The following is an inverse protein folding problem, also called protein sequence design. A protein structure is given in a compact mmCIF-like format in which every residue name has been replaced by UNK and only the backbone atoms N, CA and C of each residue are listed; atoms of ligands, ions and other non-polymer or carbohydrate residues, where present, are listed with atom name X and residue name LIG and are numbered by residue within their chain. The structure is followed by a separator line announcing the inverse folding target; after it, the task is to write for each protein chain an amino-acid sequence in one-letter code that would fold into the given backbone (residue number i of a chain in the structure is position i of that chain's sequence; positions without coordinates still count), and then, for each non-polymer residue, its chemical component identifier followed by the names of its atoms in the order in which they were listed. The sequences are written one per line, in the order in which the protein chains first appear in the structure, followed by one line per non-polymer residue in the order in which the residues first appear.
data_IF_991461560719
#
_entry.id   IF_991461560719
#
_cell.length_a   1.000
_cell.length_b   1.000
_cell.length_c   1.000
_cell.angle_alpha   90.00
_cell.angle_beta   90.00
_cell.angle_gamma   90.00
#
_symmetry.space_group_name_H-M   'P 1'
#
loop_
_entity.id
_entity.type
_entity.pdbx_description
1 polymer ?
#
# COMPACT_ATOMS: atom_id res chain seq x y z
N UNK A 1 72.28 12.67 -37.40
CA UNK A 1 71.14 13.61 -36.87
C UNK A 1 69.86 12.19 -37.47
N UNK A 2 69.39 11.53 -36.87
CA UNK A 2 68.27 10.74 -36.70
C UNK A 2 66.93 11.22 -35.91
N UNK A 3 65.97 12.01 -36.24
CA UNK A 3 64.90 12.38 -35.29
C UNK A 3 63.88 11.48 -34.51
N UNK A 4 63.61 11.17 -33.80
CA UNK A 4 62.82 10.24 -33.34
C UNK A 4 60.91 10.85 -33.05
N UNK A 5 60.62 10.62 -33.95
CA UNK A 5 58.71 11.10 -33.34
C UNK A 5 58.32 9.86 -33.06
N UNK A 6 57.87 10.58 -32.01
CA UNK A 6 56.63 9.33 -31.26
C UNK A 6 55.25 9.86 -31.31
N UNK A 7 54.74 9.32 -32.04
CA UNK A 7 53.26 9.24 -32.06
C UNK A 7 52.29 9.18 -30.88
N UNK A 8 51.59 10.08 -30.32
CA UNK A 8 50.59 9.93 -29.31
C UNK A 8 48.85 9.21 -30.06
N UNK A 9 49.22 8.42 -29.24
CA UNK A 9 47.55 7.67 -29.44
C UNK A 9 46.59 8.41 -28.45
N UNK A 10 45.25 8.91 -29.01
CA UNK A 10 44.55 9.89 -28.69
C UNK A 10 43.56 8.34 -27.12
N UNK A 11 43.61 8.28 -26.12
CA UNK A 11 42.67 7.67 -25.25
C UNK A 11 40.85 8.22 -25.88
N UNK A 12 40.21 7.57 -26.21
CA UNK A 12 38.94 7.31 -25.89
C UNK A 12 38.13 7.12 -25.24
N UNK A 13 37.51 8.13 -24.36
CA UNK A 13 36.78 8.11 -22.79
C UNK A 13 35.43 7.78 -23.57
N UNK A 14 35.17 6.64 -23.35
CA UNK A 14 33.86 5.89 -23.36
C UNK A 14 33.09 6.35 -22.00
N UNK A 15 31.87 7.39 -22.37
CA UNK A 15 31.52 8.11 -21.19
C UNK A 15 29.96 6.46 -20.84
N UNK A 16 29.16 6.41 -19.53
CA UNK A 16 28.63 5.17 -19.19
C UNK A 16 27.34 5.60 -19.85
N UNK A 17 27.43 4.21 -20.83
CA UNK A 17 25.91 4.00 -21.05
C UNK A 17 24.40 4.05 -20.63
N UNK A 18 23.70 5.57 -20.37
CA UNK A 18 22.01 5.15 -19.95
C UNK A 18 21.50 4.16 -19.92
N UNK A 19 21.37 3.30 -19.80
CA UNK A 19 20.89 1.81 -19.66
C UNK A 19 19.31 2.31 -19.34
N UNK A 20 18.57 2.42 -20.88
CA UNK A 20 17.58 3.01 -20.53
C UNK A 20 16.30 1.58 -19.84
N UNK A 21 15.46 1.82 -18.92
CA UNK A 21 14.93 0.88 -18.73
C UNK A 21 14.04 0.13 -20.10
N UNK A 22 13.66 -1.03 -19.98
CA UNK A 22 12.84 -2.32 -21.17
C UNK A 22 11.26 -1.36 -21.08
N UNK A 23 11.09 -0.42 -22.17
CA UNK A 23 10.15 -0.37 -22.71
C UNK A 23 8.95 -1.58 -22.98
N UNK A 24 8.03 -2.11 -21.87
CA UNK A 24 7.29 -2.59 -22.42
C UNK A 24 6.45 -2.48 -23.67
N UNK A 25 5.77 -2.97 -24.82
CA UNK A 25 4.52 -2.17 -25.79
C UNK A 25 3.30 -2.14 -24.79
N UNK A 26 2.87 -1.03 -24.74
CA UNK A 26 1.11 -1.16 -24.41
C UNK A 26 0.46 -1.95 -24.54
N UNK A 27 -0.26 -2.63 -23.82
CA UNK A 27 -1.48 -3.17 -24.22
C UNK A 27 -2.40 -2.79 -24.66
N UNK A 28 -3.00 -3.73 -25.88
CA UNK A 28 -4.27 -3.11 -26.82
C UNK A 28 -5.19 -2.65 -25.90
N UNK A 29 -5.78 -1.05 -25.42
CA UNK A 29 -6.51 -0.88 -24.82
C UNK A 29 -5.86 -1.22 -23.23
N UNK A 30 -5.31 0.10 -22.74
CA UNK A 30 -5.06 0.09 -21.48
C UNK A 30 -6.66 -0.11 -20.79
N UNK A 31 -6.42 -0.54 -19.59
CA UNK A 31 -7.72 -0.91 -18.42
C UNK A 31 -8.29 0.77 -17.93
N UNK A 32 -9.28 1.20 -18.26
CA UNK A 32 -9.47 2.62 -17.25
C UNK A 32 -9.51 3.87 -18.95
N UNK A 33 -9.20 3.71 -19.46
CA UNK A 33 -8.98 4.75 -20.74
C UNK A 33 -7.64 4.71 -21.56
N UNK A 34 -7.93 4.78 -23.03
CA UNK A 34 -6.36 4.96 -24.27
C UNK A 34 -5.39 5.88 -23.25
N UNK A 35 -5.74 6.99 -22.84
CA UNK A 35 -4.80 7.96 -22.29
C UNK A 35 -3.87 7.23 -21.32
N UNK A 36 -4.73 6.06 -20.23
CA UNK A 36 -3.74 5.80 -19.45
C UNK A 36 -2.88 4.73 -19.65
N UNK A 37 -3.14 4.38 -21.06
CA UNK A 37 -1.90 3.56 -21.57
C UNK A 37 -0.88 3.95 -22.40
N UNK A 38 -0.89 5.43 -22.31
CA UNK A 38 0.32 5.97 -23.29
C UNK A 38 1.09 6.71 -22.23
N UNK A 39 2.11 6.75 -22.93
CA UNK A 39 3.80 7.12 -22.03
C UNK A 39 3.82 8.71 -21.35
N UNK A 40 4.42 9.25 -20.50
CA UNK A 40 4.38 10.56 -19.74
C UNK A 40 2.81 10.86 -19.00
N UNK A 41 3.13 12.48 -18.72
CA UNK A 41 1.84 12.44 -18.47
C UNK A 41 0.69 12.66 -18.65
N UNK A 42 -0.12 12.92 -18.33
CA UNK A 42 -1.59 12.11 -18.60
C UNK A 42 -2.41 13.74 -18.03
N UNK A 43 -2.75 14.39 -18.63
CA UNK A 43 -4.04 15.75 -18.25
C UNK A 43 -4.93 16.39 -18.45
N UNK A 44 -5.66 16.39 -18.57
CA UNK A 44 -6.74 17.28 -19.49
C UNK A 44 -7.55 18.96 -18.78
N UNK A 45 -6.10 19.93 -18.76
CA UNK A 45 -6.62 21.14 -18.15
C UNK A 45 -8.07 21.70 -18.80
N UNK A 46 -8.89 21.89 -17.81
CA UNK A 46 -9.78 23.02 -18.26
C UNK A 46 -9.24 24.51 -17.56
N UNK A 47 -9.86 25.56 -17.88
CA UNK A 47 -9.81 26.98 -17.59
C UNK A 47 -9.47 26.95 -16.07
N UNK A 48 -8.38 27.93 -15.71
CA UNK A 48 -8.42 27.97 -14.33
C UNK A 48 -8.00 26.30 -13.34
N UNK A 49 -7.34 25.15 -14.10
CA UNK A 49 -6.47 24.72 -13.98
C UNK A 49 -5.23 24.86 -12.96
N UNK A 50 -5.07 24.65 -11.58
CA UNK A 50 -3.36 25.13 -11.43
C UNK A 50 -2.42 24.04 -11.82
N UNK A 51 -1.20 24.30 -12.31
CA UNK A 51 -0.52 24.03 -13.05
C UNK A 51 0.03 22.67 -12.05
N UNK A 52 0.31 21.60 -12.33
CA UNK A 52 1.02 20.08 -11.95
C UNK A 52 1.93 20.52 -11.16
N UNK A 53 2.61 19.77 -9.86
CA UNK A 53 3.32 20.05 -9.10
C UNK A 53 4.83 20.03 -10.15
N UNK A 54 5.91 20.53 -10.09
CA UNK A 54 7.25 20.51 -10.77
C UNK A 54 8.44 19.66 -9.59
N UNK A 55 8.95 18.59 -10.46
CA UNK A 55 10.11 18.03 -9.99
C UNK A 55 9.55 16.54 -9.11
N UNK A 56 8.20 15.95 -9.59
CA UNK A 56 7.95 14.87 -9.22
C UNK A 56 8.82 13.65 -9.76
N UNK A 57 9.73 12.70 -9.49
CA UNK A 57 10.55 11.77 -9.43
C UNK A 57 9.85 10.29 -9.40
N UNK A 58 8.75 10.50 -8.94
CA UNK A 58 8.08 8.56 -9.16
C UNK A 58 8.08 8.50 -10.35
N UNK A 59 8.64 7.26 -10.55
CA UNK A 59 8.36 6.55 -12.24
C UNK A 59 7.34 6.09 -12.57
N UNK A 60 5.86 5.75 -11.44
CA UNK A 60 4.56 6.18 -11.73
C UNK A 60 3.63 6.88 -10.92
N UNK A 61 2.56 7.08 -11.09
CA UNK A 61 2.01 8.22 -10.21
C UNK A 61 0.25 8.54 -10.65
N UNK A 62 -0.46 8.53 -9.83
CA UNK A 62 -2.25 8.54 -10.17
C UNK A 62 -3.06 9.17 -8.90
N UNK A 63 -3.32 10.63 -9.93
CA UNK A 63 -4.44 11.32 -8.82
C UNK A 63 -6.08 10.98 -9.36
N UNK A 64 -6.80 10.55 -8.94
CA UNK A 64 -7.87 9.57 -9.12
C UNK A 64 -9.34 10.04 -7.69
N UNK A 65 -10.20 10.01 -8.40
CA UNK A 65 -11.42 10.72 -7.01
C UNK A 65 -11.72 9.19 -6.65
N UNK A 66 -11.86 8.66 -5.23
CA UNK A 66 -12.10 7.07 -4.87
C UNK A 66 -13.77 7.20 -4.87
N UNK A 67 -14.58 7.78 -5.65
CA UNK A 67 -15.83 7.94 -5.53
C UNK A 67 -16.31 7.49 -6.69
N UNK A 68 -15.97 8.35 -7.76
CA UNK A 68 -16.26 8.22 -9.20
C UNK A 68 -15.72 7.24 -10.05
N UNK A 69 -14.34 7.29 -9.57
CA UNK A 69 -13.14 6.05 -9.91
C UNK A 69 -12.55 7.77 -10.92
N UNK A 70 -13.13 8.58 -11.17
CA UNK A 70 -12.53 9.88 -12.67
C UNK A 70 -11.01 9.76 -12.01
N UNK A 71 -9.98 9.72 -12.87
CA UNK A 71 -8.66 10.01 -12.96
C UNK A 71 -8.41 11.29 -13.27
N UNK A 72 -7.36 12.17 -12.30
CA UNK A 72 -7.86 13.08 -12.76
C UNK A 72 -6.37 13.68 -13.48
N UNK A 73 -5.44 13.53 -13.19
CA UNK A 73 -3.91 13.05 -13.69
C UNK A 73 -3.48 11.65 -13.35
N UNK A 74 -2.26 11.30 -14.27
CA UNK A 74 -1.20 10.40 -14.42
C UNK A 74 0.25 10.94 -14.97
N UNK A 75 0.94 9.90 -14.17
CA UNK A 75 2.12 9.61 -15.10
C UNK A 75 2.19 8.01 -15.40
N UNK A 76 2.58 7.49 -16.20
CA UNK A 76 2.91 6.03 -16.82
C UNK A 76 1.86 4.90 -15.37
N UNK A 77 0.99 5.10 -15.74
CA UNK A 77 -0.05 4.59 -14.48
C UNK A 77 -0.05 2.92 -14.49
N UNK A 78 0.13 2.52 -15.65
CA UNK A 78 0.16 1.29 -16.01
C UNK A 78 1.86 0.22 -15.93
N UNK A 79 2.84 1.46 -15.65
CA UNK A 79 3.99 0.77 -15.11
C UNK A 79 4.04 -0.11 -14.52
N UNK A 80 4.62 -1.47 -14.72
CA UNK A 80 5.09 -2.40 -13.89
C UNK A 80 6.00 -1.86 -13.09
N UNK A 81 5.97 -2.15 -11.17
CA UNK A 81 7.09 -1.74 -10.48
C UNK A 81 6.90 -2.65 -9.29
N UNK A 82 7.83 -3.13 -8.65
CA UNK A 82 7.55 -4.13 -7.39
C UNK A 82 6.77 -2.79 -6.28
N UNK A 83 5.55 -3.56 -6.30
CA UNK A 83 4.65 -2.83 -5.01
C UNK A 83 5.39 -2.44 -3.66
N UNK A 84 6.51 -3.32 -2.85
CA UNK A 84 6.61 -3.19 -1.55
C UNK A 84 5.78 -3.67 -0.60
N UNK A 85 5.35 -3.63 0.68
CA UNK A 85 4.01 -3.20 1.16
C UNK A 85 2.66 -2.72 0.99
N UNK A 86 2.70 -2.12 -0.12
CA UNK A 86 1.83 -1.71 -0.10
C UNK A 86 0.72 -2.47 -1.24
N UNK A 87 1.32 -3.83 -1.45
CA UNK A 87 0.85 -5.12 -2.17
C UNK A 87 -0.27 -5.12 -0.57
N UNK A 88 0.07 -5.43 0.64
CA UNK A 88 -0.80 -5.49 1.90
C UNK A 88 -2.10 -4.65 1.51
N UNK A 89 -2.44 -4.00 0.79
CA UNK A 89 -3.99 -3.29 0.41
C UNK A 89 -4.56 -4.41 -0.14
N UNK A 90 -3.82 -5.09 -1.33
CA UNK A 90 -4.81 -6.23 -2.00
C UNK A 90 -4.96 -7.41 -0.82
N UNK A 91 -3.93 -7.89 -0.02
CA UNK A 91 -4.43 -8.76 0.86
C UNK A 91 -5.44 -8.27 2.13
N UNK A 92 -5.14 -7.33 2.48
CA UNK A 92 -6.50 -6.82 3.44
C UNK A 92 -7.76 -6.96 2.83
N UNK A 93 -8.27 -6.46 1.59
CA UNK A 93 -9.39 -6.35 0.89
C UNK A 93 -9.97 -7.89 0.64
N UNK A 94 -8.59 -9.01 0.49
CA UNK A 94 -8.21 -10.42 0.47
C UNK A 94 -9.31 -10.69 1.65
N UNK A 95 -8.71 -11.19 2.57
CA UNK A 95 -8.44 -11.24 3.83
C UNK A 95 -9.14 -10.87 4.73
N UNK A 96 -9.21 -9.42 5.10
CA UNK A 96 -10.11 -8.93 6.45
C UNK A 96 -11.39 -9.37 6.72
N UNK A 97 -12.12 -9.54 5.07
CA UNK A 97 -13.86 -9.55 5.50
C UNK A 97 -13.92 -11.02 6.12
N UNK A 98 -12.75 -11.75 6.25
CA UNK A 98 -13.12 -13.64 6.57
C UNK A 98 -13.04 -13.73 8.04
N UNK A 99 -12.28 -12.63 8.48
CA UNK A 99 -12.01 -13.17 10.16
C UNK A 99 -13.04 -12.36 11.29
N UNK A 100 -13.37 -12.61 12.26
CA UNK A 100 -14.35 -11.77 13.28
C UNK A 100 -13.11 -11.58 13.57
N UNK A 101 -13.25 -9.66 13.88
CA UNK A 101 -12.22 -9.12 14.50
C UNK A 101 -11.65 -9.40 16.16
N UNK A 102 -12.22 -10.33 16.96
CA UNK A 102 -12.71 -10.14 18.20
C UNK A 102 -12.28 -11.91 18.29
N UNK A 103 -12.01 -12.66 16.95
CA UNK A 103 -11.88 -13.75 17.40
C UNK A 103 -10.10 -13.97 17.92
N UNK A 104 -9.58 -15.31 18.71
CA UNK A 104 -7.95 -14.93 19.16
C UNK A 104 -7.92 -16.21 18.38
N UNK A 105 -6.55 -16.30 17.97
CA UNK A 105 -5.48 -16.82 17.59
C UNK A 105 -4.78 -17.15 18.16
N UNK A 106 -3.99 -18.68 18.81
CA UNK A 106 -2.87 -19.26 19.05
C UNK A 106 -1.75 -19.29 17.77
N UNK A 107 -0.66 -18.66 17.82
CA UNK A 107 0.40 -18.38 16.62
C UNK A 107 0.69 -20.18 16.73
N UNK A 108 1.18 -20.47 16.31
CA UNK A 108 2.11 -21.98 16.34
C UNK A 108 3.81 -21.87 15.55
N UNK A 109 4.49 -22.13 15.74
CA UNK A 109 5.96 -22.05 14.99
C UNK A 109 6.01 -21.50 13.91
N UNK A 110 4.92 -22.49 12.83
CA UNK A 110 5.33 -22.70 11.63
C UNK A 110 4.92 -21.35 11.05
N UNK A 111 3.75 -20.47 11.63
CA UNK A 111 3.39 -19.68 10.64
C UNK A 111 4.25 -18.24 10.92
N UNK A 112 5.59 -18.15 11.64
CA UNK A 112 6.29 -17.36 11.79
C UNK A 112 7.87 -17.63 11.27
N UNK A 113 8.05 -19.00 10.44
CA UNK A 113 8.56 -19.36 9.71
C UNK A 113 8.79 -18.88 8.39
N UNK A 114 9.92 -18.39 7.24
CA UNK A 114 10.20 -18.16 5.89
C UNK A 114 9.80 -17.09 5.63
N UNK A 115 10.00 -16.03 6.65
CA UNK A 115 9.71 -14.52 6.88
C UNK A 115 11.48 -13.85 6.15
N UNK A 116 11.47 -13.26 4.46
CA UNK A 116 12.35 -12.59 4.24
C UNK A 116 13.43 -11.66 5.35
N UNK A 117 14.71 -11.73 4.97
CA UNK A 117 15.14 -11.06 6.21
C UNK A 117 15.35 -9.60 5.63
N UNK A 118 15.15 -8.90 6.69
CA UNK A 118 15.14 -7.03 6.53
C UNK A 118 13.70 -7.01 7.00
N UNK A 119 12.68 -7.55 6.47
CA UNK A 119 11.22 -7.69 6.58
C UNK A 119 11.08 -6.97 7.99
N UNK A 120 10.11 -6.00 7.68
CA UNK A 120 9.48 -5.14 8.83
C UNK A 120 8.74 -6.33 9.98
N UNK A 121 8.81 -6.55 11.25
CA UNK A 121 7.74 -6.72 12.10
C UNK A 121 6.91 -6.94 12.74
N UNK A 122 5.55 -7.05 13.24
CA UNK A 122 5.61 -6.73 14.58
C UNK A 122 5.58 -6.79 15.58
N UNK A 123 6.44 -8.12 16.23
CA UNK A 123 6.68 -8.82 16.78
C UNK A 123 5.99 -10.17 17.42
N UNK A 124 5.30 -10.74 16.92
CA UNK A 124 4.65 -11.63 17.30
C UNK A 124 5.68 -12.88 18.02
N UNK A 125 4.63 -13.97 18.60
CA UNK A 125 5.62 -14.75 18.93
C UNK A 125 5.06 -16.15 19.08
N UNK A 126 5.84 -16.97 18.58
CA UNK A 126 4.97 -18.35 18.54
C UNK A 126 4.29 -18.76 20.09
N UNK A 127 3.24 -19.96 20.60
CA UNK A 127 2.46 -20.40 21.34
C UNK A 127 1.92 -19.26 22.49
N UNK A 128 1.83 -18.02 21.36
CA UNK A 128 0.79 -16.85 22.44
C UNK A 128 -0.35 -16.65 21.88
N UNK A 129 -1.34 -16.09 21.84
CA UNK A 129 -2.83 -16.12 21.43
C UNK A 129 -2.36 -14.19 21.30
N UNK A 130 -3.36 -14.36 20.17
CA UNK A 130 -3.39 -12.95 19.44
C UNK A 130 -5.04 -12.64 18.91
N UNK A 131 -5.54 -11.42 19.44
CA UNK A 131 -7.12 -11.44 18.45
C UNK A 131 -6.41 -10.53 17.23
N UNK A 132 -7.55 -10.97 16.67
CA UNK A 132 -7.49 -10.81 14.72
C UNK A 132 -7.10 -8.91 14.77
N UNK A 133 -7.70 -8.67 15.54
CA UNK A 133 -7.45 -6.97 15.34
C UNK A 133 -5.82 -6.12 15.96
N UNK A 134 -5.40 -7.45 16.70
CA UNK A 134 -3.78 -6.58 16.94
C UNK A 134 -3.48 -7.37 15.73
N UNK A 135 -3.01 -8.37 15.34
CA UNK A 135 -2.77 -8.68 13.91
C UNK A 135 -2.91 -7.62 12.40
N UNK A 136 -4.15 -7.37 12.61
CA UNK A 136 -4.69 -6.30 11.94
C UNK A 136 -3.98 -4.76 11.83
N UNK A 137 -3.55 -4.60 13.10
CA UNK A 137 -3.19 -3.38 13.73
C UNK A 137 -1.45 -3.82 13.26
N UNK A 138 -0.96 -4.48 13.59
CA UNK A 138 0.29 -5.34 13.28
C UNK A 138 0.74 -4.75 11.42
N UNK A 139 -0.70 -5.04 10.71
CA UNK A 139 -0.44 -5.20 9.91
C UNK A 139 -0.54 -3.82 9.00
N UNK A 140 -1.34 -3.11 9.83
CA UNK A 140 -1.22 -1.59 9.07
C UNK A 140 -0.50 -0.75 9.52
N UNK A 141 -0.06 -0.62 11.09
CA UNK A 141 0.73 0.37 11.35
C UNK A 141 2.16 -0.19 11.22
N UNK A 142 2.85 -1.38 11.65
CA UNK A 142 3.87 -1.63 11.44
C UNK A 142 4.52 -2.40 10.26
N UNK A 143 3.84 -2.35 9.51
CA UNK A 143 3.67 -3.17 8.46
C UNK A 143 4.22 -4.66 8.42
N UNK A 144 3.94 -5.36 9.63
CA UNK A 144 4.38 -6.52 10.04
C UNK A 144 3.97 -7.55 9.14
N UNK A 145 5.33 -8.46 8.25
CA UNK A 145 5.24 -9.59 7.40
C UNK A 145 4.83 -10.87 8.54
N UNK A 146 5.27 -10.70 10.00
CA UNK A 146 5.03 -11.77 10.86
C UNK A 146 3.19 -11.55 10.66
N UNK A 147 2.72 -10.82 11.02
CA UNK A 147 1.20 -10.47 11.23
C UNK A 147 0.54 -11.01 9.75
N UNK A 148 1.09 -10.38 8.97
CA UNK A 148 0.71 -11.11 7.34
C UNK A 148 0.59 -12.45 7.10
N UNK A 149 1.91 -13.12 7.64
CA UNK A 149 2.09 -14.68 7.94
C UNK A 149 1.04 -15.45 8.24
N UNK A 150 0.95 -14.93 9.91
CA UNK A 150 0.11 -15.49 10.92
C UNK A 150 -1.82 -15.50 10.00
N UNK A 151 -2.21 -14.28 9.50
CA UNK A 151 -3.13 -14.02 8.90
C UNK A 151 -3.86 -15.36 7.86
N UNK A 152 -2.07 -15.54 6.80
CA UNK A 152 -2.47 -16.16 5.85
C UNK A 152 -2.51 -17.76 6.28
N UNK A 153 -1.87 -17.98 7.21
CA UNK A 153 -1.87 -19.50 7.95
C UNK A 153 -3.59 -19.90 8.50
N UNK A 154 -4.20 -18.72 8.67
CA UNK A 154 -5.64 -18.78 9.91
C UNK A 154 -6.36 -18.83 7.98
N UNK A 155 -6.08 -18.15 7.06
CA UNK A 155 -6.49 -18.41 5.79
C UNK A 155 -6.17 -19.51 4.72
N UNK A 156 -5.90 -20.74 5.41
CA UNK A 156 -5.30 -21.98 4.72
C UNK A 156 -4.18 -22.07 4.44
N UNK A 157 -3.24 -21.01 4.60
CA UNK A 157 -1.56 -20.78 4.38
C UNK A 157 -1.37 -20.01 3.28
N UNK A 158 0.09 -19.96 3.21
CA UNK A 158 0.50 -19.00 1.91
C UNK A 158 -0.03 -19.13 0.56
N UNK A 159 -0.18 -20.38 0.01
CA UNK A 159 -0.14 -20.69 -1.21
C UNK A 159 -1.49 -20.37 -1.58
N UNK A 160 -2.19 -21.02 -0.81
CA UNK A 160 -4.12 -20.19 -0.67
C UNK A 160 -4.22 -19.08 -0.68
N UNK A 161 -3.88 -18.48 0.31
CA UNK A 161 -3.75 -16.67 0.50
C UNK A 161 -2.91 -15.75 -1.08
N UNK A 162 -2.06 -16.26 -1.65
CA UNK A 162 -1.54 -15.48 -2.79
C UNK A 162 -2.66 -15.85 -4.00
N UNK A 163 -3.18 -17.54 -4.01
CA UNK A 163 -4.39 -17.43 -5.16
C UNK A 163 -5.50 -16.90 -4.90
N UNK A 164 -6.19 -16.96 -3.78
CA UNK A 164 -6.93 -15.46 -3.49
C UNK A 164 -6.65 -14.40 -3.91
N UNK A 165 -5.79 -13.52 -3.50
CA UNK A 165 -5.25 -12.08 -3.93
C UNK A 165 -5.34 -12.10 -5.30
N UNK A 166 -4.41 -13.23 -6.43
CA UNK A 166 -4.23 -13.38 -7.54
C UNK A 166 -5.80 -12.89 -8.02
N UNK A 167 -6.57 -13.60 -7.81
CA UNK A 167 -7.83 -13.93 -7.97
C UNK A 167 -8.57 -12.57 -7.39
N UNK A 168 -8.19 -12.44 -6.65
CA UNK A 168 -9.03 -11.18 -6.22
C UNK A 168 -8.84 -9.78 -7.71
N UNK A 169 -7.18 -9.49 -7.35
CA UNK A 169 -6.83 -8.91 -8.40
C UNK A 169 -7.33 -8.75 -9.90
N UNK A 170 -7.67 -10.19 -10.39
CA UNK A 170 -8.20 -10.57 -11.62
C UNK A 170 -9.81 -9.42 -11.62
N UNK A 171 -10.44 -9.92 -10.58
CA UNK A 171 -11.98 -9.23 -10.12
C UNK A 171 -11.84 -8.04 -10.41
N UNK A 172 -10.91 -7.27 -9.39
CA UNK A 172 -10.67 -5.77 -9.27
C UNK A 172 -10.21 -5.44 -11.02
N UNK A 173 -10.36 -5.93 -12.00
CA UNK A 173 -9.34 -5.97 -13.29
C UNK A 173 -8.22 -5.35 -13.46
N UNK A 174 -6.84 -5.49 -12.13
CA UNK A 174 -5.79 -5.06 -12.11
C UNK A 174 -4.98 -5.92 -12.84
N UNK A 175 -5.23 -5.69 -13.79
CA UNK A 175 -4.11 -6.61 -14.72
C UNK A 175 -2.35 -7.00 -14.56
N UNK A 176 -2.23 -5.61 -14.49
CA UNK A 176 -0.26 -5.19 -14.33
C UNK A 176 -0.10 -5.91 -12.94
N UNK A 177 -0.87 -6.72 -12.09
CA UNK A 177 -0.62 -7.20 -10.89
C UNK A 177 0.16 -9.12 -10.87
N UNK A 178 0.91 -8.74 -10.47
CA UNK A 178 1.54 -10.70 -10.37
C UNK A 178 1.45 -10.87 -8.87
N UNK A 179 1.12 -11.93 -7.96
CA UNK A 179 1.44 -11.90 -7.18
C UNK A 179 2.28 -12.76 -6.79
N UNK A 180 3.32 -12.84 -6.07
CA UNK A 180 4.08 -14.07 -5.21
C UNK A 180 3.86 -14.36 -3.70
N UNK A 181 4.19 -13.05 -2.90
CA UNK A 181 3.84 -13.13 -1.78
C UNK A 181 3.32 -12.42 -1.27
N UNK A 182 2.20 -12.44 -0.25
CA UNK A 182 0.87 -11.77 0.41
C UNK A 182 1.49 -10.53 1.20
N UNK A 183 2.64 -10.35 1.26
CA UNK A 183 3.36 -9.22 1.96
C UNK A 183 3.97 -8.17 1.29
N UNK A 184 3.86 -8.14 -0.09
CA UNK A 184 4.95 -7.50 -0.93
C UNK A 184 6.21 -7.42 -0.82
N UNK A 185 6.96 -8.47 -0.60
CA UNK A 185 8.87 -8.64 -0.08
C UNK A 185 9.25 -9.20 -1.54
N UNK A 186 10.43 -8.26 -1.75
CA UNK A 186 10.74 -8.45 -3.02
C UNK A 186 11.48 -10.12 -3.60
N UNK A 187 10.28 -10.51 -4.67
CA UNK A 187 10.52 -11.47 -5.21
C UNK A 187 10.21 -11.62 -6.74
N UNK A 188 10.95 -12.54 -7.55
CA UNK A 188 11.09 -12.57 -8.78
C UNK A 188 9.47 -12.56 -9.26
N UNK A 189 9.42 -11.26 -10.29
CA UNK A 189 8.22 -11.30 -10.85
C UNK A 189 6.89 -10.60 -10.45
N UNK A 190 7.56 -10.30 -8.71
CA UNK A 190 6.34 -9.38 -8.52
C UNK A 190 6.07 -8.13 -8.26
N UNK A 191 4.98 -7.85 -9.07
CA UNK A 191 4.74 -7.02 -9.46
C UNK A 191 3.59 -6.35 -9.15
N UNK A 192 3.17 -4.89 -9.56
CA UNK A 192 1.79 -3.87 -9.05
C UNK A 192 2.11 -2.99 -10.43
N UNK A 193 0.89 -2.19 -10.51
CA UNK A 193 1.37 -0.89 -10.99
C UNK A 193 0.06 0.57 -10.74
N UNK A 194 0.61 1.45 -10.57
CA UNK A 194 -0.06 2.63 -9.84
C UNK A 194 -1.42 2.70 -9.48
N UNK A 195 -1.82 2.46 -11.15
CA UNK A 195 -3.25 2.02 -11.61
C UNK A 195 -4.16 0.80 -10.55
N UNK A 196 -2.87 -0.02 -10.37
CA UNK A 196 -3.73 -1.07 -9.77
C UNK A 196 -3.80 -1.21 -8.37
N UNK A 197 -2.77 -0.67 -7.76
CA UNK A 197 -3.23 -0.44 -6.04
C UNK A 197 -3.66 0.65 -5.98
N UNK A 198 -4.36 1.85 -6.86
CA UNK A 198 -5.34 2.55 -6.46
C UNK A 198 -7.03 1.74 -6.72
N UNK A 199 -6.59 0.73 -7.18
CA UNK A 199 -8.19 -0.26 -7.56
C UNK A 199 -8.32 -0.92 -6.43
N UNK A 200 -7.12 -1.54 -5.59
CA UNK A 200 -7.27 -2.03 -4.47
C UNK A 200 -7.80 -1.01 -3.30
N UNK A 201 -7.14 0.18 -3.35
CA UNK A 201 -7.38 1.31 -2.17
C UNK A 201 -8.48 1.33 -2.21
N UNK A 202 -9.48 2.02 -3.59
CA UNK A 202 -10.40 2.10 -3.80
C UNK A 202 -11.50 1.24 -2.91
N UNK A 203 -11.20 -0.24 -3.61
CA UNK A 203 -11.82 -1.44 -3.23
C UNK A 203 -11.99 -1.57 -1.57
N UNK A 204 -10.96 -1.72 -1.32
CA UNK A 204 -10.61 -1.50 0.90
C UNK A 204 -11.32 -0.61 1.14
N UNK A 205 -11.39 0.55 0.80
CA UNK A 205 -11.98 2.13 1.32
C UNK A 205 -13.28 1.76 1.49
N UNK A 206 -13.70 1.04 0.81
CA UNK A 206 -15.01 0.76 1.02
C UNK A 206 -15.94 -0.21 2.46
N UNK A 207 -14.80 -0.54 2.88
CA UNK A 207 -14.58 -1.41 4.10
C UNK A 207 -14.75 -0.89 5.36
N UNK A 208 -15.68 -0.68 6.28
CA UNK A 208 -15.26 0.49 7.72
C UNK A 208 -14.31 -0.11 8.63
N UNK A 209 -14.06 -1.41 8.38
CA UNK A 209 -12.96 -1.76 9.35
C UNK A 209 -11.32 -1.17 8.63
N UNK A 210 -11.34 -1.66 7.46
CA UNK A 210 -10.26 -1.34 6.37
C UNK A 210 -9.78 0.22 6.89
N UNK A 211 -10.56 0.99 6.68
CA UNK A 211 -11.01 2.60 6.77
C UNK A 211 -10.15 2.62 7.82
N UNK A 212 -10.62 1.86 9.19
CA UNK A 212 -10.55 2.28 10.77
C UNK A 212 -8.98 2.03 10.91
N UNK A 213 -8.28 1.02 10.58
CA UNK A 213 -7.16 0.62 10.71
C UNK A 213 -6.08 1.68 9.57
N UNK A 214 -6.44 1.64 8.56
CA UNK A 214 -5.80 2.95 7.98
C UNK A 214 -5.38 4.19 8.80
N UNK A 215 -6.62 4.57 9.33
CA UNK A 215 -7.14 5.73 10.53
C UNK A 215 -6.33 5.99 11.90
N UNK A 216 -5.54 4.87 12.27
CA UNK A 216 -5.59 4.43 13.27
C UNK A 216 -4.00 4.70 13.24
N UNK A 217 -3.22 6.20 14.38
CA UNK A 217 -2.32 6.26 14.33
C UNK A 217 -1.45 5.52 15.59
N UNK A 218 -1.43 5.06 16.40
CA UNK A 218 -0.99 3.95 17.54
C UNK A 218 -1.70 3.30 18.11
N UNK A 219 -1.33 2.41 18.87
CA UNK A 219 -1.94 0.99 19.46
C UNK A 219 -0.67 0.31 20.35
N UNK A 220 -1.41 0.02 21.53
CA UNK A 220 -0.67 -1.35 21.96
C UNK A 220 -1.11 -2.78 21.51
N UNK A 221 0.48 -3.16 21.34
CA UNK A 221 0.44 -4.35 20.78
C UNK A 221 0.48 -5.52 22.00
N UNK A 222 0.34 -6.73 21.85
CA UNK A 222 0.44 -7.33 23.01
C UNK A 222 1.91 -8.22 22.91
N UNK A 223 2.55 -7.95 23.61
CA UNK A 223 4.38 -8.51 23.49
C UNK A 223 4.73 -9.86 24.16
N UNK A 224 5.68 -9.83 24.70
CA UNK A 224 6.18 -11.43 24.82
C UNK A 224 5.72 -11.67 26.41
N UNK A 225 5.53 -13.11 26.71
CA UNK A 225 5.76 -13.38 28.18
C UNK A 225 6.92 -12.96 28.63
N UNK A 226 7.39 -12.40 29.65
CA UNK A 226 8.52 -11.80 30.73
C UNK A 226 8.69 -13.39 31.64
N UNK A 227 10.51 -13.92 31.18
CA UNK A 227 10.71 -15.22 32.01
C UNK A 227 10.54 -15.33 33.55
N UNK A 228 10.93 -13.85 33.95
CA UNK A 228 11.36 -13.48 35.52
C UNK A 228 9.72 -13.50 36.54
N UNK A 229 9.06 -12.99 35.60
CA UNK A 229 7.36 -12.68 36.02
C UNK A 229 6.30 -13.74 35.29
N UNK A 230 6.42 -14.27 34.48
CA UNK A 230 5.64 -15.06 33.98
C UNK A 230 4.31 -14.50 33.08
N UNK A 231 4.21 -13.28 33.22
CA UNK A 231 3.53 -11.88 33.13
C UNK A 231 4.01 -11.57 31.66
N UNK A 232 2.62 -11.48 30.34
CA UNK A 232 2.83 -10.82 29.07
C UNK A 232 2.16 -9.43 29.02
N UNK A 233 3.75 -8.75 28.53
CA UNK A 233 3.88 -7.27 28.70
C UNK A 233 2.70 -6.96 27.45
N UNK A 234 3.25 -5.40 27.36
CA UNK A 234 2.81 -4.67 25.82
C UNK A 234 3.45 -3.46 25.46
N UNK A 235 3.33 -3.57 24.06
CA UNK A 235 4.66 -2.53 24.01
C UNK A 235 3.74 -1.14 22.93
N UNK A 236 4.10 -0.07 22.27
CA UNK A 236 3.41 0.44 21.41
C UNK A 236 3.99 0.21 20.33
N UNK A 237 2.80 0.55 19.19
CA UNK A 237 3.11 0.36 18.08
C UNK A 237 2.47 1.91 16.98
N UNK A 238 3.17 2.27 16.28
CA UNK A 238 2.81 3.52 15.33
C UNK A 238 2.89 3.04 14.07
N UNK A 239 1.51 4.22 13.30
CA UNK A 239 1.54 3.38 12.05
C UNK A 239 2.79 4.71 11.11
N UNK A 240 3.38 3.67 10.26
CA UNK A 240 4.90 4.66 9.56
C UNK A 240 3.89 5.08 8.66
N UNK A 241 3.17 5.56 8.10
CA UNK A 241 2.82 6.59 6.79
C UNK A 241 2.91 7.96 8.00
N UNK A 242 3.82 8.39 7.60
CA UNK A 242 4.18 10.09 7.82
C UNK A 242 3.44 11.47 7.31
N UNK A 243 2.36 10.97 6.74
CA UNK A 243 1.26 11.93 6.59
C UNK A 243 -0.03 11.86 7.26
N UNK A 244 0.17 11.12 7.98
CA UNK A 244 -1.17 10.46 8.94
C UNK A 244 -0.99 11.66 10.26
N UNK A 245 -1.79 12.19 10.12
CA UNK A 245 -1.97 13.62 11.06
C UNK A 245 -1.04 14.77 10.71
N UNK A 246 -0.49 14.99 9.78
CA UNK A 246 0.07 16.12 9.67
C UNK A 246 -0.27 16.79 8.43
N UNK A 247 -1.01 15.99 7.19
CA UNK A 247 -1.99 15.80 5.92
C UNK A 247 -3.16 16.39 6.77
N UNK A 248 -3.54 17.20 6.25
CA UNK A 248 -5.16 17.93 6.49
C UNK A 248 -6.04 16.72 6.02
N UNK A 249 -6.84 16.21 6.41
CA UNK A 249 -7.77 15.39 5.95
C UNK A 249 -7.21 13.94 5.20
N UNK A 250 -6.06 13.69 5.80
CA UNK A 250 -5.89 12.42 5.58
C UNK A 250 -6.50 11.09 5.82
N UNK A 251 -6.81 10.29 5.70
CA UNK A 251 -7.62 8.88 5.62
C UNK A 251 -6.58 7.67 5.91
N UNK A 252 -5.36 7.78 5.14
CA UNK A 252 -4.16 7.02 5.56
C UNK A 252 -4.37 6.27 3.93
N UNK A 253 -3.59 4.43 4.01
CA UNK A 253 -4.07 3.92 3.67
C UNK A 253 -2.88 2.65 3.56
N UNK A 254 -1.74 3.10 2.93
CA UNK A 254 -0.39 1.97 2.86
C UNK A 254 0.96 2.90 2.25
N UNK A 255 1.99 2.88 3.00
CA UNK A 255 3.24 2.96 2.83
C UNK A 255 4.40 1.70 2.49
N UNK A 256 5.11 1.85 1.79
CA UNK A 256 6.17 0.14 1.52
C UNK A 256 7.36 1.13 1.05
N UNK A 257 8.26 0.38 1.59
CA UNK A 257 10.05 0.21 0.87
C UNK A 257 10.40 -0.90 0.88
N UNK A 258 11.34 -1.62 0.13
CA UNK A 258 11.89 -2.74 0.08
C UNK A 258 12.94 -2.09 -1.56
N UNK A 259 14.20 -2.94 -1.38
CA UNK A 259 15.53 -3.00 -1.93
C UNK A 259 15.16 -2.18 -3.59
N UNK A 260 14.54 -3.42 -4.28
CA UNK A 260 13.91 -3.34 -5.55
C UNK A 260 12.70 -2.15 -5.84
N UNK A 261 11.75 -2.08 -5.51
CA UNK A 261 10.89 -1.20 -4.92
C UNK A 261 11.00 0.11 -4.77
N UNK A 262 12.15 0.59 -4.16
CA UNK A 262 12.06 1.89 -3.72
C UNK A 262 11.39 2.31 -2.42
N UNK A 263 10.45 3.11 -2.72
CA UNK A 263 9.67 3.57 -1.92
C UNK A 263 8.41 3.45 -2.89
N UNK A 264 7.33 3.32 -2.15
CA UNK A 264 5.58 3.14 -2.37
C UNK A 264 4.44 3.98 -1.81
N UNK A 265 4.34 4.71 -2.22
CA UNK A 265 2.74 5.09 -1.20
C UNK A 265 1.64 5.63 -2.12
N UNK A 266 -0.04 4.38 -1.15
CA UNK A 266 -0.71 4.68 -1.40
C UNK A 266 -1.80 5.41 -0.37
N UNK A 267 -2.24 6.67 -0.95
CA UNK A 267 -3.04 7.28 -0.17
C UNK A 267 -4.25 8.19 0.00
N UNK A 268 -5.14 7.83 0.70
CA UNK A 268 -6.43 9.10 0.38
C UNK A 268 -6.76 9.86 1.43
N UNK A 269 -7.39 11.40 0.81
CA UNK A 269 -7.18 12.29 1.95
C UNK A 269 -8.85 12.44 1.86
N UNK A 270 -9.60 13.54 2.45
CA UNK A 270 -11.25 13.87 2.01
C UNK A 270 -11.23 15.49 2.74
N UNK A 271 -11.40 16.45 1.77
CA UNK A 271 -11.60 17.48 1.37
C UNK A 271 -13.53 18.12 1.23
N UNK A 272 -14.05 18.77 1.56
CA UNK A 272 -15.21 18.86 1.77
C UNK A 272 -16.49 17.81 0.94
N UNK A 273 -16.03 16.71 1.46
CA UNK A 273 -16.78 15.74 0.92
C UNK A 273 -16.28 14.81 0.02
N UNK A 274 -15.22 15.18 -0.89
CA UNK A 274 -14.76 14.96 -1.77
C UNK A 274 -13.65 13.84 -1.33
N UNK A 275 -13.10 12.25 -1.30
CA UNK A 275 -12.17 12.22 -1.09
C UNK A 275 -11.68 11.51 -2.55
N UNK A 276 -10.19 12.10 -2.65
CA UNK A 276 -9.05 11.88 -3.80
C UNK A 276 -8.25 10.97 -3.47
N UNK A 277 -7.75 9.97 -3.83
CA UNK A 277 -6.65 8.79 -3.95
C UNK A 277 -5.59 9.22 -5.04
N UNK A 278 -4.65 9.14 -4.18
CA UNK A 278 -3.18 9.10 -5.23
C UNK A 278 -2.19 7.84 -4.71
N UNK A 279 -1.47 7.53 -5.71
CA UNK A 279 -0.60 6.35 -5.71
C UNK A 279 0.85 6.60 -6.16
N UNK A 280 2.22 6.63 -6.10
CA UNK A 280 3.40 6.93 -5.67
C UNK A 280 4.01 6.12 -5.73
N UNK A 281 4.90 5.50 -6.72
CA UNK A 281 6.32 4.17 -7.11
C UNK A 281 6.96 4.86 -7.32
N UNK A 282 8.32 3.90 -6.74
CA UNK A 282 9.70 4.44 -6.84
C UNK A 282 10.22 5.57 -7.34
N UNK A 283 9.66 7.03 -6.45
CA UNK A 283 10.05 8.36 -6.39
C UNK A 283 12.35 8.06 -6.06
N UNK A 284 12.67 9.00 -6.40
CA UNK A 284 14.40 9.44 -6.30
C UNK A 284 14.51 9.00 -4.63
N UNK A 285 13.85 9.14 -3.86
CA UNK A 285 14.53 8.99 -2.32
C UNK A 285 13.06 8.72 -1.54
N UNK A 286 12.67 8.65 -0.24
CA UNK A 286 12.13 7.73 0.78
C UNK A 286 11.61 9.07 1.09
N UNK A 287 11.77 10.04 1.14
CA UNK A 287 11.15 11.47 1.50
C UNK A 287 10.59 11.93 0.36
N UNK A 288 10.85 11.88 -0.68
CA UNK A 288 10.27 12.13 -1.69
C UNK A 288 8.74 11.32 -1.93
N UNK A 289 9.03 10.16 -1.79
CA UNK A 289 7.42 9.42 -1.56
C UNK A 289 6.24 10.23 -1.01
N UNK A 290 6.62 10.58 -0.05
CA UNK A 290 5.39 11.87 0.90
C UNK A 290 4.93 12.69 0.68
N UNK A 291 6.38 13.71 0.02
CA UNK A 291 6.47 14.97 -0.50
C UNK A 291 5.49 15.46 -1.97
N UNK A 292 5.91 14.08 -2.72
CA UNK A 292 4.90 14.03 -4.23
C UNK A 292 3.66 13.49 -3.78
N UNK A 293 3.86 12.64 -3.04
CA UNK A 293 2.09 12.31 -2.33
C UNK A 293 1.25 13.51 -1.71
N UNK A 294 1.91 14.53 -0.83
CA UNK A 294 0.84 15.32 -0.17
C UNK A 294 0.83 16.71 -1.55
N UNK A 295 1.89 16.81 -2.39
CA UNK A 295 2.06 17.67 -3.68
C UNK A 295 0.82 17.27 -4.65
N UNK A 296 0.30 15.97 -4.75
CA UNK A 296 -0.29 15.57 -5.77
C UNK A 296 -1.73 15.90 -5.11
N UNK A 297 -2.23 15.50 -3.70
CA UNK A 297 -3.14 15.51 -3.39
C UNK A 297 -3.85 16.78 -3.47
N UNK A 298 -2.78 18.18 -2.84
CA UNK A 298 -2.90 19.57 -3.09
C UNK A 298 -3.47 19.61 -4.20
N UNK A 299 -2.57 19.49 -5.06
CA UNK A 299 -3.04 19.53 -6.71
C UNK A 299 -4.34 19.08 -6.87
N UNK A 300 -4.46 17.78 -6.44
CA UNK A 300 -6.03 17.06 -7.05
C UNK A 300 -7.10 17.99 -6.69
N UNK A 301 -7.17 18.08 -5.26
CA UNK A 301 -8.06 19.18 -4.53
C UNK A 301 -8.43 20.33 -5.42
N UNK A 302 -7.01 21.17 -5.85
CA UNK A 302 -7.51 22.66 -6.24
C UNK A 302 -7.69 22.78 -8.35
N UNK A 303 -7.34 20.96 -8.19
CA UNK A 303 -8.17 21.04 -9.96
C UNK A 303 -9.27 20.69 -9.96
N UNK A 304 -9.69 19.95 -8.80
CA UNK A 304 -11.33 19.40 -8.74
C UNK A 304 -12.07 20.16 -9.62
N UNK A 305 -13.11 19.18 -10.51
CA UNK A 305 -14.03 19.99 -11.59
C UNK A 305 -13.36 20.76 -12.12
N UNK A 306 -11.90 21.30 -12.40
CA UNK A 306 -11.64 22.18 -13.35
C UNK A 306 -10.83 21.06 -14.39
N UNK A 307 -11.05 20.13 -14.26
CA UNK A 307 -10.53 18.94 -15.59
C UNK A 307 -11.10 17.87 -15.65
N UNK A 308 -10.62 17.95 -17.13
CA UNK A 308 -11.94 16.87 -18.00
C UNK A 308 -10.81 14.74 -17.60
N UNK A 309 -11.39 14.56 -16.73
CA UNK A 309 -11.24 12.71 -16.32
C UNK A 309 -10.07 12.34 -17.87
N UNK A 310 -9.06 11.81 -17.69
CA UNK A 310 -7.96 11.37 -18.44
C UNK A 310 -8.18 9.70 -18.69
N UNK A 311 -9.23 9.20 -17.53
CA UNK A 311 -9.62 7.74 -17.45
C UNK A 311 -10.52 7.57 -16.35
N UNK A 312 -10.65 6.74 -15.54
CA UNK A 312 -11.11 5.77 -14.92
C UNK A 312 -10.45 4.28 -13.89
N UNK A 313 -10.68 4.91 -12.82
CA UNK A 313 -10.40 3.51 -12.02
C UNK A 313 -11.36 2.78 -12.34
N UNK A 314 -11.99 1.34 -12.92
CA UNK A 314 -12.76 0.36 -13.27
C UNK A 314 -13.28 0.06 -11.98
N UNK A 315 -14.66 -0.23 -11.90
CA UNK A 315 -15.48 -1.13 -10.82
C UNK A 315 -15.12 -2.28 -11.34
N UNK A 316 -15.00 -3.11 -10.22
CA UNK A 316 -15.39 -4.58 -9.84
C UNK A 316 -16.12 -5.59 -10.82
N UNK A 317 -15.65 -7.03 -11.50
CA UNK A 317 -16.67 -7.30 -12.28
C UNK A 317 -17.68 -7.66 -10.97
N UNK A 318 -18.75 -8.42 -11.41
CA UNK A 318 -19.93 -8.92 -10.83
C UNK A 318 -19.40 -10.35 -10.59
N UNK A 319 -19.38 -10.90 -9.60
CA UNK A 319 -19.39 -12.37 -9.27
C UNK A 319 -20.08 -13.11 -10.11
N UNK A 320 -20.00 -14.19 -11.58
CA UNK A 320 -20.87 -14.78 -12.38
C UNK A 320 -21.07 -13.74 -13.92
N UNK A 321 -20.31 -13.30 -13.88
CA UNK A 321 -20.00 -12.54 -14.79
C UNK A 321 -19.25 -13.35 -16.29
N UNK A 322 -19.62 -13.99 -16.59
CA UNK A 322 -18.89 -14.43 -18.29
C UNK A 322 -19.28 -13.62 -18.82
N UNK A 323 -19.09 -13.20 -20.35
CA UNK A 323 -18.63 -12.52 -21.09
C UNK A 323 -20.58 -12.62 -21.90
N UNK A 324 -20.76 -11.33 -22.01
CA UNK A 324 -22.44 -11.62 -22.98
C UNK A 324 -21.68 -11.96 -24.66
N UNK A 325 -21.51 -13.36 -25.05
CA UNK A 325 -21.38 -13.60 -26.34
C UNK A 325 -22.38 -13.19 -26.86
N UNK A 326 -22.40 -11.90 -27.72
CA UNK A 326 -23.92 -11.53 -28.48
C UNK A 326 -24.36 -12.31 -28.90
N UNK A 327 -25.59 -12.85 -29.12
CA UNK A 327 -26.77 -12.82 -29.71
C UNK A 327 -28.07 -12.79 -30.21
N UNK A 328 -28.79 -11.86 -31.06
CA UNK A 328 -29.98 -11.43 -30.83
C UNK A 328 -30.97 -12.80 -31.08
N UNK A 329 -32.35 -12.49 -30.10
CA UNK A 329 -33.17 -13.63 -30.30
C UNK A 329 -34.46 -12.66 -28.99
N UNK A 330 -35.26 -12.53 -29.61
CA UNK A 330 -36.67 -11.97 -28.96
C UNK A 330 -37.35 -12.91 -28.45
N UNK A 331 -38.27 -12.81 -27.12
CA UNK A 331 -39.61 -13.44 -27.28
C UNK A 331 -40.08 -13.07 -25.99
N UNK A 332 -41.49 -12.22 -25.68
CA UNK A 332 -41.96 -11.54 -24.66
C UNK A 332 -41.80 -12.80 -23.31
N UNK A 333 -42.31 -12.30 -22.23
CA UNK A 333 -42.61 -13.05 -21.13
C UNK A 333 -42.86 -12.06 -19.72
N UNK A 334 -43.82 -11.36 -19.55
CA UNK A 334 -44.41 -11.23 -17.75
C UNK A 334 -43.68 -10.47 -17.38
N UNK A 335 -44.38 -9.59 -16.61
CA UNK A 335 -43.69 -8.61 -15.46
C UNK A 335 -43.76 -9.32 -14.25
N UNK A 336 -43.14 -9.44 -12.88
CA UNK A 336 -43.40 -9.56 -11.91
C UNK A 336 -44.27 -8.48 -10.88
N UNK A 337 -44.53 -9.12 -9.84
CA UNK A 337 -45.55 -8.35 -9.10
C UNK A 337 -44.54 -7.05 -8.16
N UNK A 338 -45.12 -6.32 -7.53
CA UNK A 338 -44.20 -4.75 -7.06
C UNK A 338 -44.13 -5.32 -5.31
N UNK A 339 -43.02 -4.86 -5.03
CA UNK A 339 -42.73 -5.23 -3.54
C UNK A 339 -43.74 -4.28 -2.57
N UNK A 340 -44.68 -4.83 -1.22
CA UNK A 340 -44.74 -4.04 -0.30
C UNK A 340 -44.13 -3.21 0.53
N UNK A 341 -44.90 -1.69 1.13
CA UNK A 341 -44.17 -0.68 2.00
C UNK A 341 -43.94 -0.90 3.10
N UNK A 342 -42.33 -0.31 3.30
CA UNK A 342 -42.05 0.20 4.22
C UNK A 342 -42.41 -0.22 5.95
N UNK A 343 -41.14 -0.61 6.14
CA UNK A 343 -41.71 -0.20 8.06
C UNK A 343 -40.07 1.12 8.57
N UNK A 344 -41.08 2.07 8.99
CA UNK A 344 -40.32 2.81 10.13
C UNK A 344 -38.91 2.76 11.03
N UNK A 345 -37.94 3.35 10.73
CA UNK A 345 -37.22 3.34 12.01
C UNK A 345 -37.46 4.15 12.99
N UNK A 346 -37.70 3.96 14.48
CA UNK A 346 -37.69 4.99 15.25
C UNK A 346 -36.11 5.24 15.58
N UNK A 347 -36.38 6.56 16.08
CA UNK A 347 -35.28 7.44 15.93
C UNK A 347 -34.73 6.60 17.79
N UNK A 348 -33.69 6.69 17.73
CA UNK A 348 -33.12 5.99 19.29
C UNK A 348 -32.22 7.39 19.47
N UNK A 349 -32.52 8.41 21.17
CA UNK A 349 -31.48 9.57 20.98
C UNK A 349 -30.27 9.51 21.43
N UNK A 350 -29.10 10.20 21.18
CA UNK A 350 -27.78 10.67 21.71
C UNK A 350 -27.88 10.49 23.03
N UNK A 351 -26.88 10.17 24.00
CA UNK A 351 -26.18 9.89 25.13
C UNK A 351 -24.25 10.80 24.79
N UNK A 352 -24.21 11.86 25.56
CA UNK A 352 -22.63 12.51 25.62
C UNK A 352 -22.02 11.87 25.72
N UNK A 353 -20.54 12.38 24.86
CA UNK A 353 -19.20 12.67 25.21
C UNK A 353 -18.77 13.24 26.75
N UNK A 354 -17.61 12.26 27.75
CA UNK A 354 -16.74 12.76 28.42
C UNK A 354 -15.34 13.46 27.97
N UNK A 355 -14.61 14.46 28.28
CA UNK A 355 -13.91 15.24 27.91
C UNK A 355 -12.21 14.50 29.06
N UNK A 356 -11.24 14.67 28.25
CA UNK A 356 -10.44 15.50 29.10
C UNK A 356 -9.62 14.02 29.32
N UNK A 357 -7.92 13.70 29.26
CA UNK A 357 -7.17 12.92 30.18
C UNK A 357 -5.98 13.98 29.34
N UNK A 358 -4.57 14.44 30.03
CA UNK A 358 -3.61 15.49 29.78
C UNK A 358 -1.96 13.99 29.61
N UNK A 359 -1.39 14.51 28.81
CA UNK A 359 -0.11 14.35 29.38
C UNK A 359 0.34 13.01 28.40
N UNK A 360 1.03 13.61 27.66
CA UNK A 360 2.98 13.72 27.99
C UNK A 360 4.12 14.29 26.62
N UNK A 361 4.69 15.31 26.92
CA UNK A 361 5.07 16.28 26.48
C UNK A 361 6.23 16.03 25.67
N UNK A 362 7.51 16.56 24.76
CA UNK A 362 8.36 16.45 23.96
C UNK A 362 9.58 15.55 24.77
N UNK A 363 9.54 15.22 25.84
CA UNK A 363 11.03 15.35 26.50
C UNK A 363 11.45 13.62 26.85
N UNK A 364 10.25 12.80 26.14
CA UNK A 364 10.14 11.25 26.85
C UNK A 364 11.16 10.57 26.06
N UNK A 365 11.04 11.09 24.63
CA UNK A 365 12.05 10.61 23.53
C UNK A 365 13.28 10.00 23.50
N UNK A 366 14.16 11.01 24.09
CA UNK A 366 15.91 10.77 24.27
C UNK A 366 16.36 9.51 24.80
N UNK A 367 15.43 8.67 25.89
CA UNK A 367 15.90 7.61 26.22
C UNK A 367 15.62 6.24 25.90
N UNK A 368 15.43 6.27 24.45
CA UNK A 368 15.48 4.85 23.77
C UNK A 368 16.37 4.95 22.64
N UNK A 369 17.16 5.69 22.76
CA UNK A 369 18.73 5.86 21.44
C UNK A 369 19.55 5.65 21.94
N UNK A 370 19.81 4.94 23.10
CA UNK A 370 21.36 5.35 23.69
C UNK A 370 21.09 3.46 24.44
N UNK A 371 20.53 2.36 24.45
CA UNK A 371 20.53 1.31 24.78
C UNK A 371 20.54 0.06 23.41
N UNK A 372 20.95 1.24 22.03
CA UNK A 372 20.70 -0.18 20.90
C UNK A 372 22.35 -0.20 20.47
N UNK A 373 23.40 0.80 20.77
CA UNK A 373 24.60 0.78 20.38
C UNK A 373 25.79 0.58 21.30
N UNK A 374 25.35 0.00 22.44
CA UNK A 374 26.25 -0.70 23.60
C UNK A 374 26.33 -2.56 23.15
N UNK A 375 25.09 -3.15 22.51
CA UNK A 375 24.85 -4.22 22.47
C UNK A 375 25.48 -4.81 21.14
N UNK A 376 25.42 -3.81 20.06
CA UNK A 376 26.29 -4.30 18.89
C UNK A 376 28.14 -4.28 19.35
N UNK A 377 28.61 -3.41 20.00
CA UNK A 377 30.31 -3.20 20.25
C UNK A 377 30.59 -4.34 21.12
N UNK A 378 29.84 -4.71 22.18
CA UNK A 378 30.52 -5.82 22.81
C UNK A 378 30.29 -7.32 22.18
N UNK A 379 29.15 -7.39 21.36
CA UNK A 379 29.61 -8.84 20.18
C UNK A 379 30.60 -9.08 19.13
N UNK A 380 31.19 -7.91 18.44
CA UNK A 380 32.47 -7.50 17.66
C UNK A 380 33.39 -8.04 18.46
N UNK A 381 33.52 -7.02 19.73
CA UNK A 381 34.92 -7.19 20.36
C UNK A 381 35.04 -9.01 20.58
N UNK A 382 33.91 -9.54 21.39
CA UNK A 382 33.98 -10.86 21.75
C UNK A 382 34.22 -12.00 20.30
N UNK A 383 33.87 -11.60 19.44
CA UNK A 383 34.32 -11.95 17.90
C UNK A 383 35.68 -12.21 17.28
N UNK A 384 36.28 -10.99 17.67
CA UNK A 384 37.81 -11.01 17.35
C UNK A 384 38.43 -12.20 17.87
N UNK A 385 38.26 -12.35 19.47
CA UNK A 385 39.37 -12.83 20.29
C UNK A 385 39.17 -14.66 20.17
N UNK A 386 38.26 -14.93 19.79
CA UNK A 386 37.67 -16.15 19.30
C UNK A 386 38.40 -16.79 18.34
N UNK A 387 38.95 -16.12 17.08
CA UNK A 387 39.72 -16.18 15.58
C UNK A 387 41.22 -15.81 16.21
N UNK A 388 41.57 -16.03 17.40
CA UNK A 388 43.35 -15.53 17.02
C UNK A 388 43.57 -16.34 18.20
N UNK A 389 43.33 -17.60 18.36
CA UNK A 389 43.64 -18.33 19.48
C UNK A 389 43.55 -19.85 18.97
#
# INVERSE_FOLDING_TARGET
MCAAVTAALPVLLVGPATVAAPQQPPPSVAVGGERLGLPGVQVSPLAGTPPLPTGLTGQSWIVSDATSGEVLAAYNPHLRLPPASTLKILFADTVLPKFDRNAVHKVADEEILGIGPGSSLVGIKEDLEYRVEDLWRGVFLSSGNDAVHVLSHMNGGIPQTVAEMQARAEALQAKDTKVISPDGYDMDGQVSSAYDLSLFARAGLRNADFRAYCATRDAMFPGAVDKNTGQRGSFGIANTDRLLGKYPGLIGVKNGTTTNAGSTFVGAAERDGRTLLVTVMHPASYQKVYDETAELLDWGFAAAGKVQPVGRLVDEVPAGGAQPTGQAGGTDGVPAPPPHPSATPTRAAAAPDPAGDDGLGPVGWAAVVLAGAGAGYGALVLRRRRSAG
#
